data_IF_269610555258
#
_entry.id   IF_269610555258
#
_cell.length_a   1.000
_cell.length_b   1.000
_cell.length_c   1.000
_cell.angle_alpha   90.00
_cell.angle_beta   90.00
_cell.angle_gamma   90.00
#
_symmetry.space_group_name_H-M   'P 1'
#
loop_
_entity.id
_entity.type
_entity.pdbx_description
1 polymer ?
#
# COMPACT_ATOMS: atom_id res chain seq x y z
N UNK A 1 21.87 -13.70 -14.62
CA UNK A 1 20.92 -13.46 -14.87
C UNK A 1 20.37 -14.17 -14.22
N UNK A 2 19.25 -13.73 -12.73
CA UNK A 2 18.90 -14.66 -11.99
C UNK A 2 17.31 -14.31 -11.79
N UNK A 3 16.46 -14.50 -12.56
CA UNK A 3 14.93 -14.12 -12.51
C UNK A 3 14.41 -15.49 -11.44
N UNK A 4 14.41 -14.63 -10.10
CA UNK A 4 13.61 -14.92 -8.93
C UNK A 4 11.85 -14.86 -9.43
N UNK A 5 11.22 -15.71 -9.30
CA UNK A 5 9.76 -15.67 -9.91
C UNK A 5 8.66 -15.34 -9.15
N UNK A 6 9.43 -15.02 -7.71
CA UNK A 6 8.33 -15.08 -6.71
C UNK A 6 9.23 -14.40 -5.58
N UNK A 7 9.36 -13.20 -5.80
CA UNK A 7 9.81 -12.37 -4.55
C UNK A 7 10.09 -11.13 -5.16
N UNK A 8 9.09 -10.28 -5.30
CA UNK A 8 9.26 -8.99 -5.42
C UNK A 8 8.93 -8.44 -4.17
N UNK A 9 10.07 -8.50 -3.10
CA UNK A 9 9.58 -7.80 -1.75
C UNK A 9 8.82 -6.74 -1.94
N UNK A 10 7.15 -6.50 -1.87
CA UNK A 10 6.49 -5.52 -1.96
C UNK A 10 6.77 -4.80 -0.53
N UNK A 11 7.77 -4.19 -0.70
CA UNK A 11 8.08 -3.12 0.29
C UNK A 11 7.54 -1.79 0.07
N UNK A 12 6.66 -1.61 0.76
CA UNK A 12 6.12 -0.35 0.70
C UNK A 12 6.39 0.38 2.09
N UNK A 13 6.60 2.10 1.21
CA UNK A 13 7.10 3.04 1.93
C UNK A 13 6.60 4.52 2.23
N UNK A 14 6.67 5.14 2.71
CA UNK A 14 5.73 6.33 3.34
C UNK A 14 5.61 7.20 2.39
N UNK A 15 4.65 7.43 1.76
CA UNK A 15 4.82 8.98 0.97
C UNK A 15 4.20 8.02 -0.49
N UNK A 16 4.18 6.74 -0.67
CA UNK A 16 3.52 5.85 -2.10
C UNK A 16 2.15 6.14 -1.89
N UNK A 17 1.35 6.73 -3.37
CA UNK A 17 0.43 6.03 -3.73
C UNK A 17 -0.61 5.55 -3.97
N UNK A 18 -1.51 4.38 -3.33
CA UNK A 18 -2.22 3.84 -3.84
C UNK A 18 -3.73 4.11 -4.08
N UNK A 19 -3.95 3.12 -5.12
CA UNK A 19 -5.46 3.65 -5.88
C UNK A 19 -6.57 2.22 -5.80
N UNK A 20 -7.63 2.49 -5.20
CA UNK A 20 -8.16 1.50 -5.59
C UNK A 20 -9.49 1.66 -6.28
N UNK A 21 -9.80 0.92 -7.43
CA UNK A 21 -10.63 1.57 -8.29
C UNK A 21 -11.90 0.64 -7.33
N UNK A 22 -13.15 1.76 -7.88
CA UNK A 22 -14.71 1.67 -6.95
C UNK A 22 -15.23 1.74 -8.47
N UNK A 23 -16.70 0.59 -8.33
CA UNK A 23 -17.30 0.68 -9.72
C UNK A 23 -17.76 2.03 -10.49
N UNK A 24 -17.84 3.24 -9.80
CA UNK A 24 -18.03 4.45 -9.20
C UNK A 24 -16.85 5.64 -9.83
N UNK A 25 -15.52 5.39 -9.15
CA UNK A 25 -14.25 6.62 -8.94
C UNK A 25 -13.54 5.48 -8.70
N UNK A 26 -12.25 6.21 -9.41
CA UNK A 26 -11.05 5.58 -8.41
C UNK A 26 -10.78 6.53 -7.14
N UNK A 27 -10.88 5.79 -6.25
CA UNK A 27 -10.38 6.94 -4.54
C UNK A 27 -8.59 6.42 -4.55
N UNK A 28 -7.87 7.12 -4.13
CA UNK A 28 -6.26 7.47 -4.03
C UNK A 28 -6.07 7.46 -2.40
N UNK A 29 -5.06 6.91 -1.77
CA UNK A 29 -4.73 6.74 -0.50
C UNK A 29 -3.23 7.07 -0.61
N UNK A 30 -2.18 7.89 0.51
CA UNK A 30 -1.12 8.14 0.67
C UNK A 30 -0.87 7.09 1.86
N UNK A 31 0.48 6.66 1.59
CA UNK A 31 0.30 5.92 2.55
C UNK A 31 1.53 6.62 3.77
N UNK A 32 0.93 7.40 5.17
CA UNK A 32 1.39 7.92 5.85
C UNK A 32 2.45 7.12 6.90
N UNK A 33 2.07 5.53 6.96
CA UNK A 33 2.87 5.18 8.53
C UNK A 33 3.20 4.08 7.55
N UNK A 34 4.27 3.74 8.12
CA UNK A 34 4.55 1.83 7.61
C UNK A 34 5.15 1.08 8.54
N UNK A 35 4.60 0.14 9.55
CA UNK A 35 5.32 -0.43 10.74
C UNK A 35 5.69 -1.57 10.50
N UNK A 36 6.86 -1.70 10.13
CA UNK A 36 7.45 -3.45 9.84
C UNK A 36 7.32 -3.91 11.83
N UNK A 37 6.61 -5.17 11.52
CA UNK A 37 6.46 -6.11 12.94
C UNK A 37 7.93 -6.72 12.62
N UNK A 38 8.73 -6.38 13.48
CA UNK A 38 10.09 -7.49 13.46
C UNK A 38 9.47 -9.06 14.04
N UNK A 39 10.58 -10.44 13.07
CA UNK A 39 9.73 -11.37 13.34
C UNK A 39 8.58 -11.76 12.37
N UNK A 40 7.70 -10.90 11.85
CA UNK A 40 6.55 -11.15 10.95
C UNK A 40 6.84 -10.69 9.70
N UNK A 41 6.20 -11.77 8.62
CA UNK A 41 6.83 -10.81 6.96
C UNK A 41 5.44 -10.10 6.72
N UNK A 42 4.64 -10.01 7.19
CA UNK A 42 3.57 -8.46 6.77
C UNK A 42 4.12 -7.42 7.81
N UNK A 43 3.96 -6.01 7.01
CA UNK A 43 4.28 -4.89 7.30
C UNK A 43 2.87 -4.24 7.37
N UNK A 44 2.18 -3.52 8.61
CA UNK A 44 1.17 -2.69 9.00
C UNK A 44 1.22 -1.12 8.09
N UNK A 45 0.24 -0.60 7.45
CA UNK A 45 0.20 0.23 6.54
C UNK A 45 -0.50 1.05 7.02
N UNK A 46 -0.17 2.18 7.40
CA UNK A 46 -1.72 3.39 7.39
C UNK A 46 -1.65 3.99 6.11
N UNK A 47 -2.60 3.84 5.30
CA UNK A 47 -3.13 4.74 4.61
C UNK A 47 -4.26 5.91 5.12
N UNK A 48 -4.09 7.32 3.90
CA UNK A 48 -4.95 8.41 4.18
C UNK A 48 -5.51 8.41 2.88
N UNK A 49 -7.06 8.44 2.72
CA UNK A 49 -7.78 9.20 1.37
C UNK A 49 -6.78 10.84 1.19
N UNK A 50 -6.41 10.92 0.34
CA UNK A 50 -6.39 12.22 -0.42
C UNK A 50 -7.11 13.02 -0.56
N UNK A 51 -8.71 12.59 -0.81
CA UNK A 51 -10.17 13.81 -1.05
C UNK A 51 -10.19 13.75 0.41
N UNK A 52 -10.06 13.16 1.53
CA UNK A 52 -10.93 13.36 3.02
C UNK A 52 -9.23 12.79 4.25
N UNK A 53 -8.36 13.84 4.17
CA UNK A 53 -7.05 13.90 5.22
C UNK A 53 -7.82 13.29 6.42
N UNK A 54 -8.95 13.50 7.20
CA UNK A 54 -9.50 12.59 7.93
C UNK A 54 -10.07 11.31 7.96
N UNK A 55 -10.08 10.61 6.82
CA UNK A 55 -10.40 9.45 6.32
C UNK A 55 -8.38 8.47 6.59
N UNK A 56 -8.41 7.54 7.26
CA UNK A 56 -7.15 6.92 7.52
C UNK A 56 -7.83 5.68 8.24
N UNK A 57 -6.79 4.67 7.56
CA UNK A 57 -7.01 2.76 8.09
C UNK A 57 -5.72 2.41 7.90
N UNK A 58 -6.02 1.16 8.46
CA UNK A 58 -4.42 -0.12 8.35
C UNK A 58 -4.89 -1.29 7.91
N UNK A 59 -4.02 -1.51 7.36
CA UNK A 59 -4.21 -2.72 6.19
C UNK A 59 -3.09 -3.12 6.55
N UNK A 60 -2.54 -4.44 5.99
CA UNK A 60 -1.21 -5.33 6.10
C UNK A 60 -0.96 -4.86 4.52
N UNK A 61 0.44 -5.21 3.85
CA UNK A 61 0.75 -4.99 2.42
C UNK A 61 0.24 -6.44 1.52
N UNK A 62 -0.15 -7.34 2.32
CA UNK A 62 -0.70 -8.83 1.87
C UNK A 62 -2.13 -8.12 1.77
N UNK A 63 -3.05 -7.55 2.51
CA UNK A 63 -4.26 -7.66 2.03
C UNK A 63 -4.50 -6.38 1.53
N UNK A 64 -3.34 -5.32 1.25
CA UNK A 64 -3.49 -4.18 0.32
C UNK A 64 -3.30 -4.62 -1.02
N UNK A 65 -2.61 -5.68 -1.35
CA UNK A 65 -2.41 -6.38 -2.59
C UNK A 65 -3.94 -6.93 -3.07
N UNK A 66 -3.94 -8.00 -1.91
CA UNK A 66 -5.24 -8.84 -2.12
C UNK A 66 -6.88 -8.31 -2.55
N UNK A 67 -6.97 -7.00 -1.83
CA UNK A 67 -7.76 -6.13 -1.99
C UNK A 67 -8.52 -4.86 -2.95
N UNK A 68 -6.74 -5.70 -4.06
CA UNK A 68 -6.67 -4.70 -5.28
C UNK A 68 -6.97 -3.27 -5.05
N UNK A 69 -5.75 -2.89 -4.56
CA UNK A 69 -5.07 -1.59 -4.29
C UNK A 69 -3.68 -2.05 -5.21
N UNK A 70 -4.05 -0.61 -6.12
CA UNK A 70 -2.88 -0.62 -6.77
C UNK A 70 -1.97 0.65 -6.58
N UNK A 71 -0.32 -0.07 -6.93
CA UNK A 71 0.78 1.70 -6.65
C UNK A 71 0.59 2.29 -7.77
N UNK A 72 -0.51 3.55 -7.31
CA UNK A 72 -0.01 4.61 -8.57
C UNK A 72 1.60 5.18 -8.61
N UNK A 73 1.67 5.22 -7.54
CA UNK A 73 3.08 6.68 -7.51
C UNK A 73 4.05 5.94 -6.42
N UNK A 74 5.38 5.75 -6.98
CA UNK A 74 6.27 5.52 -6.02
C UNK A 74 7.43 6.89 -5.95
N UNK A 75 7.02 7.98 -4.69
CA UNK A 75 7.23 9.05 -4.51
C UNK A 75 8.94 8.66 -4.40
N UNK A 76 9.94 9.30 -5.08
CA UNK A 76 11.06 8.94 -5.19
C UNK A 76 11.67 9.59 -4.00
#
# INVERSE_FOLDING_TARGET
>A
MLYSPFGANLQIQTGEIYGKQTASKLVMYNVIKVTKLKGLSDETITLQNIDNPLSLFETTAQKLVSSGYLRISQTP
#
